data_IF_538237358943
#
_entry.id   IF_538237358943
#
_cell.length_a   1.000
_cell.length_b   1.000
_cell.length_c   1.000
_cell.angle_alpha   90.00
_cell.angle_beta   90.00
_cell.angle_gamma   90.00
#
_symmetry.space_group_name_H-M   'P 1'
#
loop_
_entity.id
_entity.type
_entity.pdbx_description
1 polymer ?
#
# COMPACT_ATOMS: atom_id res chain seq x y z
N UNK A 1 -24.38 -80.24 -35.66
CA UNK A 1 -24.74 -79.70 -37.11
C UNK A 1 -25.39 -78.57 -36.96
N UNK A 2 -25.39 -77.19 -37.55
CA UNK A 2 -25.84 -76.30 -37.85
C UNK A 2 -27.42 -75.72 -38.08
N UNK A 3 -27.70 -74.87 -37.26
CA UNK A 3 -28.05 -73.55 -37.55
C UNK A 3 -29.48 -73.47 -38.58
N UNK A 4 -29.95 -72.45 -37.81
CA UNK A 4 -30.40 -70.85 -38.37
C UNK A 4 -30.99 -70.05 -37.61
N UNK A 5 -29.92 -68.96 -37.32
CA UNK A 5 -30.34 -67.81 -36.93
C UNK A 5 -31.28 -66.84 -37.74
N UNK A 6 -32.45 -66.58 -37.07
CA UNK A 6 -33.20 -65.50 -38.30
C UNK A 6 -33.05 -64.14 -37.39
N UNK A 7 -31.57 -63.43 -38.48
CA UNK A 7 -31.59 -62.47 -38.33
C UNK A 7 -32.67 -61.17 -38.68
N UNK A 8 -33.15 -60.49 -36.97
CA UNK A 8 -33.83 -59.02 -37.03
C UNK A 8 -32.65 -58.27 -37.77
N UNK A 9 -33.10 -57.12 -38.64
CA UNK A 9 -32.66 -56.33 -39.31
C UNK A 9 -32.47 -55.10 -37.80
N UNK A 10 -31.21 -55.22 -37.57
CA UNK A 10 -30.74 -53.46 -36.65
C UNK A 10 -30.95 -52.27 -37.67
N UNK A 11 -31.89 -51.48 -37.40
CA UNK A 11 -31.98 -50.19 -38.01
C UNK A 11 -30.51 -49.28 -36.97
N UNK A 12 -29.05 -49.51 -38.09
CA UNK A 12 -28.07 -48.83 -37.70
C UNK A 12 -28.72 -47.25 -38.15
N UNK A 13 -29.26 -46.80 -37.57
CA UNK A 13 -29.57 -45.07 -37.61
C UNK A 13 -28.69 -44.56 -37.07
N UNK A 14 -27.35 -44.26 -37.41
CA UNK A 14 -26.54 -43.44 -37.16
C UNK A 14 -25.62 -42.76 -38.16
N UNK A 15 -25.23 -41.13 -38.27
CA UNK A 15 -24.55 -40.70 -38.91
C UNK A 15 -24.34 -40.37 -40.16
N UNK A 16 -25.39 -38.94 -40.20
CA UNK A 16 -25.43 -37.72 -40.98
C UNK A 16 -25.82 -36.27 -40.23
N UNK A 17 -25.17 -36.05 -39.38
CA UNK A 17 -25.09 -35.02 -38.59
C UNK A 17 -24.02 -34.05 -38.95
N UNK A 18 -24.85 -32.90 -39.80
CA UNK A 18 -24.14 -31.93 -40.72
C UNK A 18 -22.71 -31.44 -39.35
N UNK A 19 -21.60 -31.59 -39.88
CA UNK A 19 -20.58 -31.21 -39.48
C UNK A 19 -20.68 -29.69 -38.35
N UNK A 20 -22.13 -28.63 -39.11
CA UNK A 20 -22.01 -27.27 -38.87
C UNK A 20 -23.01 -27.57 -37.11
N UNK A 21 -24.22 -28.75 -37.54
CA UNK A 21 -24.66 -29.28 -36.28
C UNK A 21 -23.86 -29.66 -34.60
N UNK A 22 -23.06 -30.32 -35.12
CA UNK A 22 -21.54 -30.99 -33.41
C UNK A 22 -20.87 -29.47 -33.92
N UNK A 23 -20.71 -28.58 -34.16
CA UNK A 23 -20.50 -27.24 -33.72
C UNK A 23 -20.83 -26.44 -33.08
N UNK A 24 -22.51 -26.33 -33.35
CA UNK A 24 -23.35 -25.85 -32.77
C UNK A 24 -23.57 -26.33 -31.31
N UNK A 25 -23.77 -28.00 -31.27
CA UNK A 25 -23.73 -28.35 -29.76
C UNK A 25 -22.32 -28.17 -28.81
N UNK A 26 -21.02 -28.19 -29.63
CA UNK A 26 -19.81 -28.26 -28.82
C UNK A 26 -20.09 -26.40 -28.53
N UNK A 27 -20.33 -25.69 -28.92
CA UNK A 27 -20.32 -24.37 -28.53
C UNK A 27 -21.15 -24.25 -27.62
N UNK A 28 -22.35 -24.86 -27.54
CA UNK A 28 -23.58 -24.48 -26.61
C UNK A 28 -23.09 -25.37 -25.22
N UNK A 29 -22.30 -26.62 -25.61
CA UNK A 29 -21.39 -27.17 -24.19
C UNK A 29 -20.35 -26.12 -23.91
N UNK A 30 -19.70 -25.81 -24.16
CA UNK A 30 -18.55 -24.66 -24.02
C UNK A 30 -19.26 -23.26 -23.25
N UNK A 31 -20.94 -22.93 -23.98
CA UNK A 31 -21.20 -21.85 -23.61
C UNK A 31 -21.64 -22.01 -21.80
N UNK A 32 -22.40 -23.48 -21.44
CA UNK A 32 -22.70 -24.44 -20.30
C UNK A 32 -21.74 -24.17 -19.21
N UNK A 33 -20.69 -24.24 -19.96
CA UNK A 33 -19.28 -24.70 -18.96
C UNK A 33 -19.03 -23.40 -17.96
N UNK A 34 -19.18 -22.15 -19.10
CA UNK A 34 -18.48 -21.01 -18.48
C UNK A 34 -20.04 -20.24 -17.51
N UNK A 35 -20.93 -20.45 -18.39
CA UNK A 35 -22.16 -19.78 -17.37
C UNK A 35 -22.23 -20.62 -15.85
N UNK A 36 -21.84 -22.16 -15.62
CA UNK A 36 -22.21 -22.88 -14.84
C UNK A 36 -20.29 -23.08 -14.31
N UNK A 37 -19.15 -22.17 -14.77
CA UNK A 37 -18.50 -22.19 -14.23
C UNK A 37 -18.03 -22.13 -12.28
N UNK A 38 -17.20 -22.15 -11.12
CA UNK A 38 -17.44 -21.97 -10.01
C UNK A 38 -17.35 -20.75 -9.78
N UNK A 39 -16.71 -19.65 -10.44
CA UNK A 39 -16.30 -18.30 -10.37
C UNK A 39 -17.81 -17.90 -10.87
N UNK A 40 -18.37 -18.19 -12.05
CA UNK A 40 -19.71 -17.64 -12.19
C UNK A 40 -21.12 -17.63 -10.91
N UNK A 41 -21.11 -18.90 -10.72
CA UNK A 41 -21.69 -19.63 -9.45
C UNK A 41 -21.67 -18.79 -8.23
N UNK A 42 -20.46 -18.71 -7.99
CA UNK A 42 -20.04 -17.87 -6.73
C UNK A 42 -20.58 -16.22 -6.74
N UNK A 43 -20.43 -16.21 -8.13
CA UNK A 43 -20.81 -14.39 -8.56
C UNK A 43 -22.23 -14.77 -8.33
N UNK A 44 -23.32 -15.22 -8.79
CA UNK A 44 -24.87 -15.57 -8.60
C UNK A 44 -24.91 -15.45 -7.30
N UNK A 45 -24.31 -16.21 -6.73
CA UNK A 45 -24.51 -16.19 -5.26
C UNK A 45 -24.40 -15.16 -4.52
N UNK A 46 -23.21 -14.02 -4.69
CA UNK A 46 -23.03 -13.22 -3.98
C UNK A 46 -23.66 -12.38 -4.33
N UNK A 47 -24.53 -12.35 -4.96
CA UNK A 47 -25.35 -10.85 -5.71
C UNK A 47 -27.22 -11.46 -5.87
N UNK A 48 -27.19 -12.48 -5.56
CA UNK A 48 -28.81 -13.12 -5.15
C UNK A 48 -29.07 -13.18 -6.25
N UNK A 49 -28.50 -13.10 -7.80
CA UNK A 49 -28.83 -13.38 -8.79
C UNK A 49 -29.79 -14.96 -9.03
N UNK A 50 -29.03 -16.05 -8.47
CA UNK A 50 -29.85 -17.24 -8.41
C UNK A 50 -29.73 -17.66 -6.51
N UNK A 51 -30.39 -18.19 -6.48
CA UNK A 51 -30.82 -19.24 -4.95
C UNK A 51 -30.27 -20.35 -5.02
N UNK A 52 -30.15 -21.04 -3.90
CA UNK A 52 -29.95 -22.42 -3.74
C UNK A 52 -30.33 -23.80 -4.86
N UNK A 53 -31.59 -23.67 -4.65
CA UNK A 53 -32.48 -24.29 -5.48
C UNK A 53 -32.39 -24.71 -6.87
N UNK A 54 -31.84 -22.78 -7.26
CA UNK A 54 -31.74 -22.76 -8.94
C UNK A 54 -30.28 -23.01 -8.95
N UNK A 55 -29.34 -22.77 -8.38
CA UNK A 55 -27.92 -23.63 -8.53
C UNK A 55 -27.93 -25.25 -8.51
N UNK A 56 -28.70 -25.67 -7.71
CA UNK A 56 -28.55 -27.35 -7.74
C UNK A 56 -29.71 -27.38 -9.48
N UNK A 57 -30.33 -26.65 -9.86
CA UNK A 57 -31.27 -27.28 -11.09
C UNK A 57 -30.00 -26.98 -12.19
N UNK A 58 -29.29 -25.69 -12.13
CA UNK A 58 -28.62 -25.63 -12.93
C UNK A 58 -27.11 -26.48 -13.16
N UNK A 59 -26.70 -26.70 -11.90
CA UNK A 59 -25.75 -27.86 -12.07
C UNK A 59 -26.24 -29.09 -13.05
N UNK A 60 -27.78 -29.21 -12.47
CA UNK A 60 -27.98 -30.60 -12.92
C UNK A 60 -28.36 -30.57 -14.72
N UNK A 61 -28.68 -29.41 -15.26
CA UNK A 61 -28.76 -29.34 -16.55
C UNK A 61 -27.46 -28.91 -17.10
N UNK A 62 -26.85 -28.43 -16.26
CA UNK A 62 -24.90 -28.23 -17.02
C UNK A 62 -24.48 -30.00 -17.26
N UNK A 63 -24.79 -30.53 -16.24
CA UNK A 63 -24.20 -32.22 -15.91
C UNK A 63 -25.02 -32.90 -17.01
N UNK A 64 -25.94 -32.85 -17.50
CA UNK A 64 -27.13 -33.59 -18.43
C UNK A 64 -26.07 -33.10 -19.89
N UNK A 65 -26.34 -31.56 -19.99
CA UNK A 65 -25.38 -31.43 -21.66
C UNK A 65 -23.98 -31.38 -21.82
N UNK A 66 -23.26 -31.48 -20.72
CA UNK A 66 -21.53 -31.21 -20.76
C UNK A 66 -21.30 -33.02 -20.76
N UNK A 67 -21.87 -33.64 -19.30
CA UNK A 67 -21.10 -34.86 -19.03
C UNK A 67 -21.99 -36.32 -19.90
N UNK A 68 -22.97 -35.99 -20.17
CA UNK A 68 -23.77 -36.83 -21.19
C UNK A 68 -24.10 -36.24 -22.55
N UNK A 69 -23.62 -35.39 -23.19
CA UNK A 69 -23.55 -34.52 -24.00
C UNK A 69 -25.11 -34.92 -24.55
N UNK A 70 -26.48 -34.61 -23.78
CA UNK A 70 -27.66 -35.04 -23.54
C UNK A 70 -28.07 -33.69 -24.34
N UNK A 71 -28.86 -33.33 -25.51
CA UNK A 71 -29.43 -32.32 -25.88
C UNK A 71 -30.78 -32.36 -26.16
N UNK A 72 -31.65 -31.74 -25.73
CA UNK A 72 -33.16 -31.81 -25.45
C UNK A 72 -33.97 -32.37 -27.01
N UNK A 73 -34.81 -33.39 -26.12
CA UNK A 73 -35.34 -34.47 -27.45
C UNK A 73 -36.82 -33.75 -27.50
N UNK A 74 -37.34 -33.21 -26.35
CA UNK A 74 -39.17 -33.12 -26.55
C UNK A 74 -38.70 -31.18 -26.78
N UNK A 75 -39.97 -30.56 -28.05
CA UNK A 75 -40.03 -29.37 -27.88
C UNK A 75 -40.41 -28.46 -26.30
N UNK A 76 -40.82 -29.23 -25.37
CA UNK A 76 -40.83 -28.79 -23.83
C UNK A 76 -39.80 -28.73 -23.39
N UNK A 77 -38.50 -29.20 -23.53
CA UNK A 77 -37.33 -29.07 -22.70
C UNK A 77 -36.55 -28.08 -23.06
N UNK A 78 -36.65 -28.21 -24.90
CA UNK A 78 -36.08 -26.84 -25.16
C UNK A 78 -36.71 -25.49 -24.58
N UNK A 79 -38.24 -25.32 -24.48
CA UNK A 79 -38.49 -24.44 -24.05
C UNK A 79 -38.09 -23.78 -22.55
N UNK A 80 -37.69 -24.80 -21.84
CA UNK A 80 -38.15 -24.94 -20.43
C UNK A 80 -36.55 -24.59 -20.25
N UNK A 81 -35.53 -25.11 -21.32
CA UNK A 81 -33.81 -24.44 -21.10
C UNK A 81 -33.89 -23.02 -21.24
N UNK A 82 -34.78 -22.71 -22.53
CA UNK A 82 -34.67 -21.10 -23.17
C UNK A 82 -35.31 -20.43 -22.33
N UNK A 83 -36.47 -20.76 -21.35
CA UNK A 83 -36.89 -19.81 -20.81
C UNK A 83 -36.03 -19.60 -19.30
N UNK A 84 -35.20 -20.66 -18.85
CA UNK A 84 -34.44 -20.60 -17.96
C UNK A 84 -33.43 -19.71 -18.15
N UNK A 85 -32.24 -20.11 -19.14
CA UNK A 85 -31.41 -19.24 -19.56
C UNK A 85 -31.85 -17.38 -19.78
N UNK A 86 -32.96 -17.59 -20.54
CA UNK A 86 -33.66 -15.77 -20.65
C UNK A 86 -33.48 -15.15 -19.48
N UNK A 87 -34.65 -15.99 -18.07
CA UNK A 87 -34.46 -15.65 -16.68
C UNK A 87 -33.34 -15.54 -16.58
N UNK A 88 -32.17 -15.81 -16.38
CA UNK A 88 -31.08 -15.61 -15.75
C UNK A 88 -30.52 -14.34 -16.77
N UNK A 89 -30.60 -14.66 -18.17
CA UNK A 89 -30.00 -13.51 -18.94
C UNK A 89 -30.47 -12.00 -17.84
N UNK A 90 -31.86 -12.27 -18.08
CA UNK A 90 -32.69 -10.45 -17.49
C UNK A 90 -32.45 -10.27 -15.90
N UNK A 91 -32.07 -11.51 -14.99
CA UNK A 91 -31.05 -11.04 -13.69
C UNK A 91 -30.01 -10.08 -14.28
N UNK A 92 -29.14 -10.80 -14.85
CA UNK A 92 -27.73 -10.12 -15.11
C UNK A 92 -28.26 -8.93 -15.51
N UNK A 93 -28.99 -8.68 -16.57
CA UNK A 93 -28.99 -7.49 -17.11
C UNK A 93 -29.98 -6.12 -16.11
N UNK A 94 -30.66 -7.05 -15.29
CA UNK A 94 -31.15 -5.90 -14.16
C UNK A 94 -30.10 -5.52 -12.88
N UNK A 95 -28.72 -6.41 -12.77
CA UNK A 95 -27.69 -6.27 -11.88
C UNK A 95 -26.51 -5.46 -12.49
N UNK A 96 -26.84 -5.24 -14.02
CA UNK A 96 -25.82 -4.16 -14.87
C UNK A 96 -26.51 -2.77 -14.57
N UNK A 97 -27.73 -2.29 -14.75
CA UNK A 97 -28.37 -1.35 -15.04
C UNK A 97 -28.81 -0.96 -13.06
N UNK A 98 -28.41 -1.62 -12.28
CA UNK A 98 -28.73 -1.62 -10.67
C UNK A 98 -27.16 -1.49 -10.48
N UNK A 99 -26.37 -1.12 -10.72
CA UNK A 99 -24.99 -1.30 -10.75
C UNK A 99 -24.61 -0.45 -11.94
N UNK A 100 -25.17 0.17 -12.84
CA UNK A 100 -24.74 1.16 -13.60
C UNK A 100 -23.90 1.16 -14.24
N UNK A 101 -23.46 -0.41 -14.81
CA UNK A 101 -22.42 -0.89 -15.50
C UNK A 101 -22.74 -0.84 -17.11
N UNK A 102 -21.94 0.50 -17.69
CA UNK A 102 -21.95 0.18 -19.49
C UNK A 102 -22.25 -1.07 -19.99
N UNK A 103 -23.09 -1.43 -21.30
CA UNK A 103 -22.94 -2.47 -21.91
C UNK A 103 -21.57 -2.82 -23.08
N UNK A 104 -20.60 -3.55 -23.13
CA UNK A 104 -19.72 -3.67 -23.85
C UNK A 104 -20.32 -4.15 -24.90
N UNK A 105 -19.94 -3.22 -26.43
CA UNK A 105 -20.58 -3.42 -27.64
C UNK A 105 -19.49 -5.08 -28.36
N UNK A 106 -18.62 -5.52 -27.84
CA UNK A 106 -17.79 -6.40 -28.63
C UNK A 106 -17.04 -7.20 -27.34
N UNK A 107 -16.45 -8.68 -27.87
CA UNK A 107 -15.81 -9.31 -27.23
C UNK A 107 -14.06 -8.94 -26.95
N UNK A 108 -14.31 -8.62 -28.18
CA UNK A 108 -13.05 -7.61 -27.80
C UNK A 108 -12.54 -6.03 -27.46
N UNK A 109 -13.55 -5.67 -27.09
CA UNK A 109 -13.55 -4.50 -25.79
C UNK A 109 -13.42 -5.24 -24.96
N UNK A 110 -14.11 -5.94 -24.39
CA UNK A 110 -13.99 -6.99 -23.36
C UNK A 110 -12.92 -7.83 -23.06
N UNK A 111 -12.74 -7.97 -23.76
CA UNK A 111 -10.59 -8.78 -23.68
C UNK A 111 -10.05 -7.66 -23.19
N UNK A 112 -9.70 -6.57 -23.84
CA UNK A 112 -8.89 -5.75 -23.94
C UNK A 112 -9.58 -4.86 -22.22
N UNK A 113 -10.74 -5.06 -22.13
CA UNK A 113 -11.00 -4.51 -20.26
C UNK A 113 -10.25 -5.73 -19.43
N UNK A 114 -10.09 -6.76 -19.99
CA UNK A 114 -9.62 -7.82 -18.66
C UNK A 114 -8.01 -7.66 -18.97
N UNK A 115 -7.19 -7.70 -20.10
CA UNK A 115 -5.96 -7.06 -20.67
C UNK A 115 -5.66 -5.94 -19.68
N UNK A 116 -6.65 -4.61 -19.44
CA UNK A 116 -6.22 -3.73 -18.87
C UNK A 116 -6.47 -4.18 -17.32
N UNK A 117 -7.25 -4.92 -16.63
CA UNK A 117 -7.18 -5.13 -14.94
C UNK A 117 -5.99 -5.52 -14.72
N UNK A 118 -6.03 -7.06 -15.91
CA UNK A 118 -4.50 -8.22 -15.61
C UNK A 118 -3.52 -7.27 -15.31
N UNK A 119 -2.95 -6.04 -16.29
CA UNK A 119 -1.78 -5.05 -16.37
C UNK A 119 -1.61 -4.46 -15.37
N UNK A 120 -3.20 -3.70 -15.00
CA UNK A 120 -3.17 -2.91 -13.02
C UNK A 120 -3.12 -3.62 -11.82
N UNK A 121 -3.85 -5.47 -11.92
CA UNK A 121 -3.12 -5.88 -10.98
C UNK A 121 -1.80 -6.17 -10.88
N UNK A 122 -0.95 -6.38 -11.95
CA UNK A 122 0.34 -6.28 -11.76
C UNK A 122 1.13 -5.60 -10.96
N UNK A 123 0.69 -4.33 -11.73
CA UNK A 123 1.56 -2.42 -11.08
C UNK A 123 1.16 -2.36 -9.60
N UNK A 124 -0.65 -2.81 -9.37
CA UNK A 124 -0.73 -2.94 -7.71
C UNK A 124 -0.18 -3.55 -6.59
N UNK A 125 0.26 -5.04 -7.35
CA UNK A 125 1.27 -5.95 -6.99
C UNK A 125 2.49 -5.58 -6.35
N UNK A 126 2.99 -4.57 -7.51
CA UNK A 126 4.44 -3.81 -7.14
C UNK A 126 4.20 -2.66 -6.34
N UNK A 127 2.81 -1.80 -5.95
CA UNK A 127 2.82 -1.00 -5.21
C UNK A 127 2.37 -1.92 -3.68
N UNK A 128 2.18 -3.13 -3.67
CA UNK A 128 1.55 -3.63 -2.51
C UNK A 128 3.18 -4.38 -1.81
N UNK A 129 4.02 -4.64 -2.94
CA UNK A 129 5.25 -4.80 -1.75
C UNK A 129 5.82 -3.68 -1.67
N UNK A 130 5.54 -2.39 -2.54
CA UNK A 130 6.42 -1.17 -2.10
C UNK A 130 6.22 -0.83 -0.49
N UNK A 131 4.63 -1.12 -0.17
CA UNK A 131 4.14 -0.70 1.16
C UNK A 131 4.87 -1.62 1.97
N UNK A 132 5.28 -3.01 1.78
CA UNK A 132 5.31 -3.92 2.76
C UNK A 132 7.10 -3.91 3.08
N UNK A 133 7.56 -3.07 1.94
CA UNK A 133 9.04 -2.67 2.08
C UNK A 133 8.59 -1.50 2.85
N UNK A 134 7.96 -0.53 3.37
CA UNK A 134 7.52 0.68 3.77
C UNK A 134 6.95 0.49 5.23
N UNK A 135 6.10 -1.00 5.19
CA UNK A 135 6.28 -1.37 6.90
C UNK A 135 7.59 -2.12 7.97
N UNK A 136 8.44 -2.52 6.69
CA UNK A 136 9.89 -3.03 7.02
C UNK A 136 10.85 -1.66 7.75
N UNK A 137 10.29 -0.59 6.93
CA UNK A 137 11.17 0.88 7.07
C UNK A 137 10.94 1.33 8.32
N UNK A 138 9.66 1.44 8.73
CA UNK A 138 8.91 1.74 9.97
C UNK A 138 10.13 0.99 11.16
N UNK A 139 9.88 -0.20 11.06
CA UNK A 139 10.73 -1.18 12.12
C UNK A 139 12.12 -0.80 12.44
N UNK A 140 12.62 -0.61 11.04
CA UNK A 140 13.73 -0.27 11.15
C UNK A 140 14.53 0.94 11.72
N UNK A 141 13.63 2.01 11.35
CA UNK A 141 13.32 3.31 11.80
C UNK A 141 13.18 3.14 13.66
N UNK A 142 11.99 2.71 13.91
CA UNK A 142 12.05 2.52 15.03
C UNK A 142 13.47 1.52 16.30
N UNK A 143 14.03 1.02 15.36
CA UNK A 143 15.28 0.31 16.28
C UNK A 143 16.25 1.40 16.00
N UNK A 144 16.45 2.26 15.15
CA UNK A 144 16.92 2.87 14.92
C UNK A 144 16.90 4.31 16.41
N UNK A 145 15.74 4.36 16.15
CA UNK A 145 15.25 5.49 17.32
C UNK A 145 15.84 4.74 18.40
N UNK A 146 15.67 3.87 19.10
CA UNK A 146 15.63 2.55 20.41
C UNK A 146 17.14 2.61 20.68
N UNK A 147 17.92 2.24 19.42
CA UNK A 147 19.15 2.29 19.61
C UNK A 147 20.09 3.36 20.12
N UNK A 148 19.28 5.00 19.39
CA UNK A 148 20.18 6.24 19.85
C UNK A 148 19.82 6.37 21.16
N UNK A 149 18.85 6.07 21.63
CA UNK A 149 17.86 6.56 23.21
C UNK A 149 18.82 5.67 24.16
N UNK A 150 19.47 4.92 24.04
CA UNK A 150 20.20 3.98 24.70
C UNK A 150 21.78 4.37 24.50
N UNK A 151 22.76 4.91 23.50
CA UNK A 151 23.89 5.76 23.00
C UNK A 151 24.12 6.98 23.53
N UNK A 152 23.67 7.03 24.80
CA UNK A 152 24.35 7.89 25.82
C UNK A 152 25.51 8.42 25.83
N UNK A 153 26.22 7.33 26.45
CA UNK A 153 27.79 6.74 26.74
C UNK A 153 28.42 7.04 25.52
N UNK A 154 28.15 6.78 24.35
CA UNK A 154 28.61 6.69 23.52
C UNK A 154 28.44 8.29 22.49
N UNK A 155 28.09 9.07 22.84
CA UNK A 155 27.57 10.66 22.63
C UNK A 155 28.62 11.38 23.65
N UNK A 156 28.84 10.67 24.36
CA UNK A 156 29.72 11.64 25.44
C UNK A 156 31.25 11.11 25.38
N UNK A 157 31.26 10.15 24.93
CA UNK A 157 32.43 9.71 24.30
C UNK A 157 33.39 10.61 22.93
N UNK A 158 31.91 10.77 22.41
CA UNK A 158 32.82 11.44 21.33
C UNK A 158 32.44 13.04 21.12
N UNK A 159 31.61 13.66 22.16
CA UNK A 159 32.21 14.91 23.00
C UNK A 159 33.28 14.97 23.19
N UNK A 160 33.86 14.03 24.26
CA UNK A 160 34.79 14.14 24.86
C UNK A 160 36.46 14.08 23.58
N UNK A 161 36.18 13.20 22.56
CA UNK A 161 37.13 13.26 21.46
C UNK A 161 37.06 14.66 20.71
N UNK A 162 35.83 15.10 20.43
CA UNK A 162 36.07 16.42 20.14
C UNK A 162 36.55 17.61 21.02
N UNK A 163 36.80 17.48 22.30
CA UNK A 163 36.92 18.51 23.45
C UNK A 163 38.73 18.17 23.36
N UNK A 164 39.04 16.96 22.99
CA UNK A 164 40.70 16.60 23.32
C UNK A 164 41.36 17.17 21.51
N UNK A 165 40.72 17.82 20.97
CA UNK A 165 41.30 18.02 19.70
C UNK A 165 41.30 19.91 19.30
N UNK A 166 41.23 20.20 20.25
CA UNK A 166 40.80 21.59 20.50
C UNK A 166 41.43 22.23 21.77
N UNK A 167 42.60 23.32 21.55
CA UNK A 167 43.41 23.92 22.60
C UNK A 167 42.79 24.98 23.42
N UNK A 168 41.64 25.43 22.89
CA UNK A 168 40.64 26.82 22.91
C UNK A 168 39.93 27.15 23.95
N UNK A 169 39.92 25.51 25.23
CA UNK A 169 39.22 25.69 26.72
C UNK A 169 39.95 24.40 27.22
N UNK A 170 39.93 24.60 28.28
CA UNK A 170 40.27 23.94 29.37
C UNK A 170 39.44 22.56 29.77
N UNK A 171 39.35 21.13 29.33
CA UNK A 171 38.57 20.64 30.39
C UNK A 171 38.90 19.77 31.34
N UNK A 172 38.68 19.58 31.99
CA UNK A 172 38.69 18.74 33.74
C UNK A 172 38.28 18.14 34.24
N UNK A 173 38.60 16.65 34.69
CA UNK A 173 37.87 15.98 35.81
C UNK A 173 37.76 16.50 37.12
N UNK A 174 36.12 16.76 37.53
CA UNK A 174 36.15 17.17 39.02
C UNK A 174 36.55 16.19 40.36
N UNK A 175 37.41 16.79 41.02
CA UNK A 175 38.15 16.55 41.70
C UNK A 175 37.65 17.11 42.98
N UNK A 176 38.17 16.73 44.51
CA UNK A 176 37.49 17.17 45.54
C UNK A 176 38.06 18.86 45.79
N UNK A 177 39.11 19.28 45.22
CA UNK A 177 39.59 21.01 45.73
C UNK A 177 38.68 21.96 43.64
N UNK A 178 38.47 21.39 43.11
CA UNK A 178 37.34 21.76 42.06
C UNK A 178 35.98 21.56 42.48
N UNK A 179 35.50 20.83 43.52
CA UNK A 179 33.72 21.50 44.12
C UNK A 179 33.85 23.00 44.82
N UNK A 180 34.91 23.09 45.32
CA UNK A 180 34.34 23.82 45.93
C UNK A 180 34.87 25.36 45.01
N UNK A 181 36.30 25.23 43.95
CA UNK A 181 36.63 26.22 43.48
C UNK A 181 35.53 26.72 42.21
N UNK A 182 34.78 25.85 41.67
CA UNK A 182 33.55 26.06 40.83
C UNK A 182 32.55 26.28 41.29
N UNK A 183 32.38 25.84 42.41
CA UNK A 183 30.75 25.55 43.03
C UNK A 183 29.69 24.60 42.95
N UNK A 184 30.44 23.25 42.60
CA UNK A 184 29.77 21.91 42.52
C UNK A 184 29.41 21.85 43.35
N UNK A 185 28.62 20.54 43.42
CA UNK A 185 28.27 19.44 43.97
C UNK A 185 28.77 17.99 44.11
N UNK A 186 28.86 17.61 45.32
CA UNK A 186 29.71 16.26 45.29
C UNK A 186 29.27 15.05 44.16
N UNK A 187 27.77 14.78 43.70
CA UNK A 187 27.29 14.49 42.31
C UNK A 187 28.24 15.31 41.44
N UNK A 188 28.63 16.18 41.28
CA UNK A 188 29.77 16.59 40.02
C UNK A 188 31.23 15.96 40.23
N UNK A 189 31.88 15.06 41.15
CA UNK A 189 32.86 14.55 41.39
C UNK A 189 32.85 13.27 40.23
N UNK A 190 34.24 13.17 39.58
CA UNK A 190 34.47 12.53 38.44
C UNK A 190 34.39 12.79 37.48
N UNK A 191 32.98 13.78 36.96
CA UNK A 191 32.95 13.95 35.80
C UNK A 191 33.58 15.02 34.77
N UNK A 192 33.54 15.10 33.56
CA UNK A 192 34.48 16.40 33.03
C UNK A 192 33.51 17.74 32.64
N UNK A 193 34.30 18.56 33.11
CA UNK A 193 33.38 19.79 32.94
C UNK A 193 34.57 20.73 31.86
N UNK A 194 33.77 21.48 30.87
CA UNK A 194 34.49 22.12 30.39
C UNK A 194 34.71 24.22 31.16
N UNK A 195 35.76 24.69 31.24
CA UNK A 195 36.12 25.41 31.83
C UNK A 195 36.11 27.16 30.22
N UNK A 196 35.44 28.14 30.65
CA UNK A 196 35.76 29.31 29.90
C UNK A 196 36.18 30.34 30.92
N UNK A 197 37.48 30.58 30.30
CA UNK A 197 37.83 32.62 31.00
C UNK A 197 37.91 33.15 30.42
N UNK A 198 36.82 33.18 29.60
CA UNK A 198 36.22 34.26 28.39
C UNK A 198 35.24 34.52 28.65
N UNK A 199 34.37 35.61 28.14
CA UNK A 199 33.51 36.27 28.41
C UNK A 199 31.82 35.42 28.11
N UNK A 200 30.83 35.49 27.93
CA UNK A 200 29.30 34.87 27.82
C UNK A 200 29.35 34.08 26.17
N UNK A 201 30.01 35.78 25.20
CA UNK A 201 29.61 35.30 23.65
C UNK A 201 30.88 35.08 23.00
N UNK A 202 32.10 34.60 23.55
CA UNK A 202 32.97 34.21 22.92
C UNK A 202 32.73 32.06 24.44
N UNK A 203 32.23 32.02 24.99
CA UNK A 203 31.72 31.19 25.79
C UNK A 203 30.83 30.18 24.58
N UNK A 204 29.62 31.30 23.65
CA UNK A 204 28.83 30.94 22.93
C UNK A 204 29.21 29.98 21.61
N UNK A 205 30.30 30.71 21.52
CA UNK A 205 30.84 30.56 20.43
C UNK A 205 31.66 29.38 20.19
N UNK A 206 32.46 28.44 21.53
CA UNK A 206 32.72 27.64 21.70
C UNK A 206 32.15 26.77 21.36
N UNK A 207 30.85 26.63 22.33
CA UNK A 207 29.77 25.67 22.22
C UNK A 207 28.92 25.58 20.97
N UNK A 208 28.65 26.51 20.20
CA UNK A 208 28.66 26.43 18.81
C UNK A 208 29.41 25.56 17.16
N UNK A 209 30.49 26.03 18.28
CA UNK A 209 31.91 25.26 17.34
C UNK A 209 31.84 23.66 17.59
N UNK A 210 31.75 23.65 18.90
CA UNK A 210 31.59 21.77 19.11
C UNK A 210 30.40 21.30 18.97
N UNK A 211 28.70 21.66 18.85
CA UNK A 211 27.70 20.99 18.15
C UNK A 211 27.70 21.50 16.70
N UNK A 212 28.79 22.03 16.42
CA UNK A 212 28.99 22.39 15.08
C UNK A 212 29.55 20.86 14.23
N UNK A 213 30.56 20.22 15.22
CA UNK A 213 31.62 19.05 14.72
C UNK A 213 31.11 18.18 15.12
N UNK A 214 30.15 18.27 16.33
CA UNK A 214 29.40 17.06 16.73
C UNK A 214 28.26 16.50 15.76
N UNK A 215 27.55 17.68 14.80
CA UNK A 215 26.75 17.74 14.22
C UNK A 215 27.29 17.21 12.58
N UNK A 216 28.48 17.24 12.35
CA UNK A 216 28.93 16.77 11.16
C UNK A 216 29.60 15.16 11.16
N UNK A 217 29.59 14.56 12.45
CA UNK A 217 29.75 13.62 12.69
C UNK A 217 28.56 12.94 12.82
N UNK A 218 27.48 13.08 13.46
CA UNK A 218 25.72 12.94 13.43
C UNK A 218 25.56 12.59 12.10
N UNK A 219 25.84 13.83 11.50
CA UNK A 219 24.89 13.85 10.06
C UNK A 219 25.59 12.86 9.09
N UNK A 220 26.77 12.73 8.75
CA UNK A 220 27.78 11.55 8.17
C UNK A 220 27.26 10.14 8.96
N UNK A 221 26.98 10.13 10.68
CA UNK A 221 25.98 8.78 10.15
C UNK A 221 24.46 8.29 9.65
N UNK A 222 24.01 9.43 10.52
CA UNK A 222 23.07 9.55 9.83
C UNK A 222 22.56 9.27 8.18
N UNK A 223 23.51 10.00 7.73
CA UNK A 223 23.29 9.76 6.34
C UNK A 223 23.63 8.57 5.71
N UNK A 224 24.71 7.76 6.29
CA UNK A 224 24.77 6.30 5.92
C UNK A 224 23.86 5.33 6.25
N UNK A 225 23.04 5.62 7.44
CA UNK A 225 22.01 4.99 8.03
C UNK A 225 20.62 5.26 6.95
N UNK A 226 21.01 6.65 6.47
CA UNK A 226 19.36 6.24 5.19
C UNK A 226 20.32 5.82 3.73
N UNK A 227 21.08 6.18 3.73
CA UNK A 227 21.76 5.14 2.33
C UNK A 227 21.39 3.46 2.64
N UNK A 228 21.98 3.30 3.82
CA UNK A 228 22.04 1.88 3.59
C UNK A 228 19.85 1.24 3.61
N UNK A 229 18.90 2.55 4.45
CA UNK A 229 17.75 2.20 4.39
C UNK A 229 17.41 2.37 2.90
N UNK A 230 17.85 3.54 1.97
CA UNK A 230 17.70 3.48 0.80
C UNK A 230 17.86 2.51 -0.20
N UNK A 231 19.28 2.16 0.22
CA UNK A 231 19.49 0.32 -0.69
C UNK A 231 18.97 -0.82 -0.36
N UNK A 232 18.27 -0.67 1.01
CA UNK A 232 17.38 -1.99 1.42
C UNK A 232 15.82 -1.78 0.64
N UNK A 233 15.37 -0.62 0.56
CA UNK A 233 14.28 -0.28 0.40
C UNK A 233 13.84 0.72 -0.68
N UNK A 234 14.59 0.24 -1.85
CA UNK A 234 14.94 0.80 -3.16
C UNK A 234 13.15 1.72 -3.44
N UNK A 235 12.01 0.45 -3.47
CA UNK A 235 10.72 0.57 -3.87
C UNK A 235 9.89 1.84 -3.24
N UNK A 236 10.69 1.67 -1.80
CA UNK A 236 10.11 3.53 -1.11
C UNK A 236 10.76 4.59 -1.41
N UNK A 237 11.81 4.48 -1.83
CA UNK A 237 12.76 5.83 -1.93
C UNK A 237 12.60 6.11 -3.68
N UNK A 238 12.83 4.94 -4.68
CA UNK A 238 12.62 5.32 -5.97
C UNK A 238 11.44 6.08 -6.38
N UNK A 239 11.42 7.00 -7.23
CA UNK A 239 10.07 7.01 -7.86
C UNK A 239 9.66 6.00 -8.81
N UNK A 240 8.24 5.43 -8.43
CA UNK A 240 7.67 4.60 -9.35
C UNK A 240 7.86 5.08 -10.71
N UNK A 241 8.48 4.27 -11.60
CA UNK A 241 8.81 4.77 -12.96
C UNK A 241 7.60 4.76 -13.57
N UNK A 242 6.34 4.15 -13.49
CA UNK A 242 5.13 3.96 -14.08
C UNK A 242 4.01 4.95 -14.08
N UNK A 243 4.01 5.63 -13.57
CA UNK A 243 3.02 6.56 -13.75
C UNK A 243 2.06 6.69 -12.24
N UNK A 244 0.95 7.23 -12.44
CA UNK A 244 -0.11 7.47 -11.36
C UNK A 244 -0.97 5.71 -11.14
N UNK A 245 -0.75 4.82 -11.16
CA UNK A 245 -1.93 3.67 -10.78
C UNK A 245 -3.22 4.51 -10.25
N UNK A 246 -3.34 4.92 -9.13
CA UNK A 246 -4.80 5.56 -8.90
C UNK A 246 -5.52 6.20 -10.06
N UNK A 247 -4.76 6.95 -10.68
CA UNK A 247 -5.75 7.92 -11.98
C UNK A 247 -5.52 6.86 -13.12
N UNK A 248 -5.22 5.98 -13.35
CA UNK A 248 -5.28 4.54 -14.38
C UNK A 248 -6.59 3.58 -13.82
N UNK A 249 -6.89 3.28 -12.79
CA UNK A 249 -7.35 2.77 -12.15
C UNK A 249 -8.97 3.58 -11.99
N UNK A 250 -8.91 4.31 -11.57
CA UNK A 250 -9.79 5.65 -12.00
C UNK A 250 -10.27 6.31 -13.21
N UNK A 251 -9.60 6.01 -14.37
CA UNK A 251 -9.58 5.79 -15.91
C UNK A 251 -10.38 4.89 -15.98
N UNK A 252 -9.98 3.86 -16.05
CA UNK A 252 -11.05 2.51 -16.02
C UNK A 252 -12.30 2.41 -15.58
N UNK A 253 -12.57 2.62 -13.73
CA UNK A 253 -13.92 2.56 -13.51
C UNK A 253 -14.26 3.73 -14.17
N UNK A 254 -14.47 4.90 -14.91
CA UNK A 254 -15.08 5.51 -15.46
C UNK A 254 -15.66 5.25 -16.64
N UNK A 255 -14.69 4.68 -17.31
CA UNK A 255 -15.19 3.55 -18.60
C UNK A 255 -16.33 2.17 -18.54
N UNK A 256 -15.79 2.03 -17.22
CA UNK A 256 -16.68 0.50 -16.86
C UNK A 256 -18.29 0.69 -16.66
N UNK A 257 -18.22 2.29 -15.78
CA UNK A 257 -19.77 2.89 -15.01
C UNK A 257 -20.18 3.68 -16.15
N UNK A 258 -21.26 4.10 -16.01
CA UNK A 258 -22.03 5.53 -16.38
C UNK A 258 -21.36 6.30 -15.97
N UNK A 259 -21.12 7.46 -16.42
CA UNK A 259 -20.50 8.85 -16.36
C UNK A 259 -21.54 8.79 -14.90
N UNK A 260 -22.89 9.10 -14.40
CA UNK A 260 -23.17 9.33 -13.50
C UNK A 260 -23.17 8.64 -11.95
N UNK A 261 -21.86 7.95 -11.57
CA UNK A 261 -21.65 7.77 -10.41
C UNK A 261 -20.54 8.86 -9.63
N UNK A 262 -20.86 9.06 -8.37
CA UNK A 262 -20.08 10.45 -7.69
C UNK A 262 -18.32 9.98 -8.07
N UNK A 263 -17.68 10.72 -8.31
CA UNK A 263 -16.51 9.99 -7.86
C UNK A 263 -15.92 9.90 -6.36
N UNK A 264 -15.63 8.66 -6.32
CA UNK A 264 -14.89 7.76 -5.42
C UNK A 264 -14.11 9.12 -4.82
N UNK A 265 -14.04 10.12 -3.43
CA UNK A 265 -13.57 10.84 -3.32
C UNK A 265 -12.46 10.18 -2.33
N UNK A 266 -10.89 10.63 -2.73
CA UNK A 266 -10.02 10.14 -1.47
C UNK A 266 -10.33 11.16 -0.20
N UNK A 267 -10.70 10.85 1.02
CA UNK A 267 -10.75 11.60 1.70
C UNK A 267 -9.01 12.49 2.07
N UNK A 268 -8.95 13.52 1.95
CA UNK A 268 -8.18 14.74 2.41
C UNK A 268 -8.11 14.38 3.86
N UNK A 269 -6.14 13.52 3.73
CA UNK A 269 -5.97 13.64 5.24
C UNK A 269 -5.49 14.53 6.14
N UNK A 270 -6.06 14.79 7.70
CA UNK A 270 -5.27 16.15 7.80
C UNK A 270 -4.22 15.74 8.43
N UNK A 271 -3.40 17.07 7.58
CA UNK A 271 -1.99 17.03 7.45
C UNK A 271 -1.21 17.10 8.87
N UNK A 272 -2.11 16.92 10.32
CA UNK A 272 -1.51 16.96 11.19
C UNK A 272 -2.07 15.83 12.08
N UNK A 273 -0.89 15.19 12.57
CA UNK A 273 -1.65 14.23 14.09
C UNK A 273 -1.60 15.13 14.96
N UNK A 274 -2.68 13.95 15.68
CA UNK A 274 -3.70 14.55 17.31
C UNK A 274 -2.41 15.12 18.00
N UNK A 275 -2.22 16.18 18.90
CA UNK A 275 -1.01 16.85 19.65
C UNK A 275 -2.11 16.43 20.89
N UNK A 276 -1.13 15.19 21.15
CA UNK A 276 -1.05 14.62 22.58
C UNK A 276 -0.98 15.52 23.92
N UNK A 277 -2.26 16.18 24.02
CA UNK A 277 -2.60 17.00 25.32
C UNK A 277 -1.64 16.88 26.50
N UNK A 278 -0.16 16.66 26.82
CA UNK A 278 0.75 16.96 28.18
C UNK A 278 1.75 17.12 28.22
N UNK A 279 2.17 18.18 28.49
CA UNK A 279 3.51 18.89 28.49
C UNK A 279 4.70 18.60 28.34
N UNK A 280 4.76 19.44 27.12
CA UNK A 280 5.80 19.86 26.53
C UNK A 280 6.32 21.22 26.25
N UNK A 281 6.70 21.72 26.97
CA UNK A 281 7.39 23.35 26.61
C UNK A 281 8.82 23.13 25.55
N UNK A 282 8.61 24.11 24.48
CA UNK A 282 9.49 23.93 23.24
C UNK A 282 9.60 23.11 22.21
N UNK A 283 8.95 21.65 21.84
CA UNK A 283 9.33 20.74 20.73
C UNK A 283 8.84 21.06 19.97
N UNK A 284 7.97 21.99 19.29
CA UNK A 284 6.66 21.82 18.22
C UNK A 284 7.29 22.71 16.95
N UNK A 285 8.61 23.52 16.69
CA UNK A 285 8.47 24.06 15.76
C UNK A 285 9.56 23.69 14.43
N UNK A 286 9.22 22.78 14.44
CA UNK A 286 9.76 21.59 13.00
C UNK A 286 8.31 20.59 12.97
N UNK A 287 7.47 21.23 13.12
CA UNK A 287 6.61 20.73 12.37
C UNK A 287 6.95 20.65 10.71
N UNK A 288 6.67 19.58 9.88
CA UNK A 288 7.63 19.64 8.83
C UNK A 288 5.75 20.14 8.05
N UNK A 289 5.65 21.42 7.90
CA UNK A 289 4.75 21.79 6.82
C UNK A 289 4.97 20.98 5.70
N UNK A 290 3.80 19.89 5.19
CA UNK A 290 3.70 19.24 4.02
C UNK A 290 2.89 20.08 3.09
N UNK A 291 4.17 20.89 2.18
CA UNK A 291 3.59 22.43 1.18
C UNK A 291 2.79 21.68 0.47
N UNK A 292 1.59 21.31 0.84
CA UNK A 292 0.25 21.30 -0.64
C UNK A 292 0.76 22.28 -1.84
N UNK A 293 1.94 22.20 -2.27
CA UNK A 293 2.00 22.91 -3.40
C UNK A 293 0.30 22.33 -4.51
N UNK A 294 -0.32 22.94 -4.76
CA UNK A 294 -1.17 23.14 -5.48
C UNK A 294 -1.03 23.30 -6.83
N UNK A 295 -0.24 22.26 -7.45
CA UNK A 295 0.13 21.77 -8.50
C UNK A 295 0.57 20.33 -9.09
N UNK A 296 0.06 19.29 -9.70
CA UNK A 296 -0.19 18.11 -10.06
C UNK A 296 1.36 17.43 -9.76
N UNK A 297 2.52 17.89 -9.10
CA UNK A 297 3.45 16.41 -8.50
C UNK A 297 2.87 16.01 -7.63
N UNK A 298 2.81 14.21 -7.53
CA UNK A 298 2.58 13.43 -6.15
C UNK A 298 3.73 13.50 -5.15
N UNK A 299 3.19 13.86 -4.12
CA UNK A 299 3.78 14.54 -2.98
C UNK A 299 5.43 13.26 -2.50
N UNK A 300 6.06 14.26 -3.25
CA UNK A 300 7.56 13.60 -3.56
C UNK A 300 8.03 13.54 -1.92
N UNK A 301 8.29 12.17 -1.65
CA UNK A 301 8.74 11.77 -0.56
C UNK A 301 10.34 12.50 -0.69
N UNK A 302 10.48 13.30 0.54
CA UNK A 302 11.33 14.18 0.95
C UNK A 302 11.86 13.46 2.25
N UNK A 303 12.42 12.30 2.49
CA UNK A 303 12.84 12.19 4.17
C UNK A 303 13.92 13.73 4.08
N UNK A 304 13.45 14.57 5.56
CA UNK A 304 13.96 15.54 5.89
C UNK A 304 15.51 14.96 5.86
N UNK A 305 16.54 16.09 5.65
CA UNK A 305 18.11 15.53 4.74
C UNK A 305 18.10 16.09 6.63
N UNK A 306 19.27 14.93 7.03
CA UNK A 306 19.84 15.21 8.57
C UNK A 306 20.34 16.69 8.57
N UNK A 307 20.31 17.19 9.28
CA UNK A 307 20.33 18.59 9.83
C UNK A 307 20.39 18.77 11.21
N UNK A 308 21.58 19.03 11.85
CA UNK A 308 21.83 19.13 13.08
C UNK A 308 22.10 20.64 12.86
N UNK A 309 20.78 21.63 13.86
CA UNK A 309 21.50 23.13 13.88
C UNK A 309 20.99 22.89 15.71
N UNK A 310 22.56 23.16 16.13
CA UNK A 310 22.27 23.62 17.57
C UNK A 310 21.28 24.80 17.54
N UNK A 311 20.53 25.14 18.54
CA UNK A 311 19.71 25.91 18.92
C UNK A 311 20.49 26.96 19.39
N UNK A 312 21.42 27.76 19.32
CA UNK A 312 21.83 28.60 19.75
C UNK A 312 21.12 29.35 21.23
N UNK A 313 19.80 29.43 21.32
CA UNK A 313 18.98 29.80 22.77
C UNK A 313 19.48 28.82 23.88
N UNK A 314 20.00 27.11 23.92
CA UNK A 314 19.57 26.56 24.85
C UNK A 314 21.51 26.52 25.71
N UNK A 315 22.29 27.31 24.98
CA UNK A 315 23.13 27.57 26.25
C UNK A 315 23.14 28.50 27.01
N UNK A 316 22.55 29.30 27.34
CA UNK A 316 22.14 30.08 28.53
C UNK A 316 22.14 28.98 29.44
N UNK A 317 20.94 28.16 29.59
CA UNK A 317 20.75 26.57 30.37
C UNK A 317 21.90 25.95 30.96
N UNK A 318 22.43 25.70 29.93
CA UNK A 318 23.59 24.59 30.23
C UNK A 318 24.91 25.15 30.93
N UNK A 319 24.96 25.91 30.50
CA UNK A 319 26.42 26.95 30.86
C UNK A 319 26.10 27.72 32.50
N UNK A 320 26.92 27.59 33.48
CA UNK A 320 26.76 27.50 35.04
C UNK A 320 27.86 29.00 34.98
N UNK A 321 27.86 29.92 35.30
CA UNK A 321 28.49 30.88 35.73
C UNK A 321 29.17 31.38 37.31
N UNK A 322 29.67 31.58 37.58
CA UNK A 322 30.88 31.21 39.13
C UNK A 322 31.12 33.16 38.42
N UNK A 323 30.41 34.11 39.80
CA UNK A 323 30.60 35.54 39.50
C UNK A 323 32.03 35.86 40.18
N UNK A 324 32.33 35.07 41.10
CA UNK A 324 33.75 35.02 42.41
C UNK A 324 34.73 34.97 41.50
N UNK A 325 35.16 34.45 40.21
CA UNK A 325 35.96 34.13 39.49
C UNK A 325 36.10 34.36 37.81
N UNK A 326 34.87 35.03 37.92
CA UNK A 326 34.38 35.27 36.27
C UNK A 326 34.88 33.96 35.28
N UNK A 327 34.19 32.89 35.75
CA UNK A 327 34.18 31.74 35.39
C UNK A 327 33.09 31.24 34.53
N UNK A 328 32.88 30.78 33.49
CA UNK A 328 31.61 30.07 32.92
C UNK A 328 32.27 28.58 32.57
N UNK A 329 31.33 27.64 32.82
CA UNK A 329 31.67 26.19 32.90
C UNK A 329 30.10 25.07 32.09
N UNK A 330 30.47 24.56 31.92
CA UNK A 330 29.31 23.63 31.24
C UNK A 330 29.99 21.99 31.65
N UNK A 331 29.12 21.32 31.97
CA UNK A 331 29.51 19.34 32.01
C UNK A 331 28.99 19.07 30.86
N UNK A 332 30.51 18.14 30.34
CA UNK A 332 30.19 17.55 29.03
C UNK A 332 29.38 16.25 29.24
N UNK A 333 28.87 15.48 30.05
CA UNK A 333 27.78 14.85 30.12
C UNK A 333 26.37 15.32 30.22
N UNK A 334 26.19 16.96 30.47
CA UNK A 334 24.99 17.66 29.99
C UNK A 334 24.87 17.94 28.80
N UNK A 335 26.09 18.07 28.30
CA UNK A 335 26.21 18.66 26.49
C UNK A 335 25.89 17.37 25.69
N UNK A 336 26.20 16.29 26.22
CA UNK A 336 26.20 14.65 25.68
C UNK A 336 24.65 14.90 25.89
N UNK A 337 23.68 14.88 26.83
CA UNK A 337 22.45 14.75 26.98
C UNK A 337 22.02 15.69 26.19
N UNK A 338 22.20 16.65 25.80
CA UNK A 338 21.49 17.64 24.85
C UNK A 338 21.44 17.56 23.63
N UNK A 339 23.00 16.95 23.01
CA UNK A 339 22.75 16.15 21.69
C UNK A 339 22.35 14.73 21.26
N UNK A 340 21.90 13.93 22.57
CA UNK A 340 21.49 12.65 22.51
C UNK A 340 20.02 12.82 22.27
N UNK A 341 19.06 14.02 22.74
CA UNK A 341 18.54 14.70 22.63
C UNK A 341 17.76 15.17 21.36
N UNK A 342 18.59 15.49 20.53
CA UNK A 342 18.56 16.05 19.02
C UNK A 342 18.47 14.97 18.18
N UNK A 343 19.56 14.37 18.54
CA UNK A 343 19.30 13.03 17.46
C UNK A 343 18.08 12.19 17.61
N UNK A 344 17.56 11.95 19.09
CA UNK A 344 16.48 11.32 19.60
C UNK A 344 15.21 11.97 18.90
N UNK A 345 14.94 13.47 18.30
CA UNK A 345 13.96 14.04 18.05
C UNK A 345 14.30 13.85 16.51
N UNK A 346 15.34 14.22 15.92
CA UNK A 346 15.73 13.71 14.19
C UNK A 346 15.06 12.31 14.19
N UNK A 347 15.52 11.13 14.73
CA UNK A 347 14.84 9.85 14.36
C UNK A 347 13.28 10.03 14.76
N UNK A 348 13.08 10.84 15.67
CA UNK A 348 11.59 10.69 15.86
C UNK A 348 10.70 11.15 14.90
N UNK A 349 11.86 12.69 14.51
CA UNK A 349 10.75 13.08 13.07
C UNK A 349 10.92 12.30 12.12
N UNK A 350 11.80 11.55 11.32
CA UNK A 350 12.03 10.48 10.98
C UNK A 350 10.32 9.36 10.89
N UNK A 351 10.61 8.85 11.86
CA UNK A 351 9.41 7.98 11.74
C UNK A 351 8.44 8.37 11.89
N UNK A 352 8.05 9.57 12.45
CA UNK A 352 6.44 10.36 12.37
C UNK A 352 6.35 10.40 10.75
N UNK A 353 7.28 10.71 9.67
CA UNK A 353 7.10 11.64 8.52
C UNK A 353 6.87 9.64 7.53
N UNK A 354 7.61 9.16 8.14
CA UNK A 354 7.34 7.31 7.58
C UNK A 354 5.86 6.82 7.92
N UNK A 355 5.36 7.07 9.15
CA UNK A 355 4.23 6.50 9.56
C UNK A 355 3.18 6.90 9.12
N UNK A 356 3.21 8.29 8.61
CA UNK A 356 2.40 9.65 7.81
C UNK A 356 1.86 8.94 6.52
N UNK A 357 3.54 8.87 5.79
CA UNK A 357 3.53 7.95 4.16
C UNK A 357 2.68 6.75 4.47
N UNK A 358 3.18 5.82 5.84
CA UNK A 358 2.81 4.55 5.38
C UNK A 358 0.98 4.65 5.66
N UNK A 359 0.44 5.96 6.79
CA UNK A 359 -0.90 5.49 6.33
C UNK A 359 -1.61 5.93 5.03
N UNK A 360 -1.04 7.07 4.29
CA UNK A 360 -1.36 7.63 3.17
C UNK A 360 -1.46 6.41 2.19
N UNK A 361 -0.52 6.02 1.97
CA UNK A 361 -0.10 4.47 1.10
C UNK A 361 -0.78 3.06 1.17
N UNK A 362 -1.25 2.62 2.87
CA UNK A 362 -2.33 2.02 3.15
C UNK A 362 -3.94 2.33 2.53
N UNK A 363 -4.40 3.74 2.42
CA UNK A 363 -5.37 4.13 2.13
C UNK A 363 -5.85 4.26 0.31
N UNK A 364 -3.98 4.33 0.14
CA UNK A 364 -4.43 4.59 -1.41
C UNK A 364 -4.36 2.88 -2.26
N UNK A 365 -3.71 1.89 -1.22
CA UNK A 365 -3.53 1.03 -1.67
C UNK A 365 -5.41 0.02 -1.67
N UNK A 366 -5.61 0.64 -0.14
CA UNK A 366 -6.95 -0.17 -0.30
C UNK A 366 -7.95 0.51 -1.15
N UNK A 367 -7.89 1.84 -1.77
CA UNK A 367 -8.94 2.36 -2.23
C UNK A 367 -8.33 1.78 -4.02
N UNK A 368 -7.07 1.58 -4.20
CA UNK A 368 -6.81 1.21 -5.57
C UNK A 368 -7.44 -0.49 -5.74
N UNK A 369 -7.01 -1.61 -4.80
CA UNK A 369 -7.60 -2.65 -4.58
C UNK A 369 -9.55 -2.86 -5.00
N UNK A 370 -9.38 -2.16 -3.81
CA UNK A 370 -11.00 -2.39 -3.75
C UNK A 370 -11.85 -1.74 -5.12
N UNK A 371 -11.39 -0.58 -6.13
CA UNK A 371 -11.51 0.00 -7.17
C UNK A 371 -11.34 -0.98 -8.23
N UNK A 372 -10.47 -1.46 -8.20
CA UNK A 372 -10.43 -2.88 -9.46
C UNK A 372 -10.80 -3.94 -8.95
N UNK A 373 -11.02 -4.40 -7.78
CA UNK A 373 -11.38 -5.66 -7.65
C UNK A 373 -13.51 -5.70 -8.14
N UNK A 374 -13.91 -4.08 -8.21
CA UNK A 374 -15.03 -3.91 -8.31
C UNK A 374 -15.44 -3.98 -9.68
N UNK A 375 -14.65 -2.99 -10.31
CA UNK A 375 -14.22 -2.81 -11.73
C UNK A 375 -14.09 -4.85 -12.55
N UNK A 376 -13.45 -5.09 -11.98
CA UNK A 376 -13.47 -6.66 -12.35
C UNK A 376 -14.59 -7.40 -12.44
N UNK A 377 -15.43 -7.58 -10.73
CA UNK A 377 -16.71 -7.94 -10.65
C UNK A 377 -17.95 -7.53 -11.93
N UNK A 378 -17.91 -6.11 -12.27
CA UNK A 378 -18.69 -5.44 -13.26
C UNK A 378 -18.82 -5.74 -14.56
N UNK A 379 -17.54 -6.55 -15.06
CA UNK A 379 -17.31 -7.30 -16.14
C UNK A 379 -17.21 -8.64 -16.27
N UNK A 380 -17.02 -8.89 -15.22
CA UNK A 380 -18.01 -11.03 -14.69
C UNK A 380 -19.10 -10.71 -15.38
N UNK A 381 -19.53 -9.60 -14.73
CA UNK A 381 -21.10 -9.46 -15.02
C UNK A 381 -21.43 -9.53 -16.32
N UNK A 382 -21.09 -8.48 -17.02
CA UNK A 382 -21.17 -8.20 -18.46
C UNK A 382 -20.51 -9.50 -19.10
N UNK A 383 -19.71 -10.05 -19.11
CA UNK A 383 -19.22 -10.92 -19.90
C UNK A 383 -20.48 -12.04 -19.49
N UNK A 384 -21.11 -12.71 -18.34
CA UNK A 384 -22.11 -13.30 -18.03
C UNK A 384 -23.33 -13.09 -18.92
N UNK A 385 -23.48 -11.74 -19.15
CA UNK A 385 -24.69 -11.53 -19.78
C UNK A 385 -24.46 -11.64 -21.09
N UNK A 386 -23.30 -11.44 -22.16
CA UNK A 386 -22.76 -11.97 -23.03
C UNK A 386 -23.00 -13.30 -23.79
N UNK A 387 -22.36 -13.96 -22.65
CA UNK A 387 -22.50 -15.61 -22.56
C UNK A 387 -23.58 -15.96 -22.71
N UNK A 388 -24.68 -15.60 -22.04
CA UNK A 388 -25.90 -16.05 -21.99
C UNK A 388 -26.95 -15.27 -23.12
N UNK A 389 -26.64 -14.51 -23.69
CA UNK A 389 -27.23 -13.76 -25.15
C UNK A 389 -26.71 -14.61 -26.25
N UNK A 390 -25.12 -15.29 -26.33
CA UNK A 390 -24.65 -16.65 -27.25
C UNK A 390 -25.24 -17.70 -27.11
N UNK A 391 -25.56 -17.97 -25.91
CA UNK A 391 -26.21 -19.31 -25.63
C UNK A 391 -27.63 -19.22 -26.22
N UNK A 392 -28.46 -18.27 -26.04
CA UNK A 392 -29.70 -18.10 -26.60
C UNK A 392 -29.82 -18.39 -28.11
N UNK A 393 -28.78 -17.81 -28.64
CA UNK A 393 -28.69 -17.14 -30.24
C UNK A 393 -28.39 -19.31 -30.47
N UNK A 394 -27.45 -19.66 -29.98
CA UNK A 394 -27.09 -21.38 -29.41
C UNK A 394 -28.39 -22.05 -29.94
N UNK A 395 -29.00 -21.76 -28.52
CA UNK A 395 -30.76 -22.43 -28.79
C UNK A 395 -31.29 -22.52 -29.45
N UNK A 396 -31.13 -21.43 -30.32
CA UNK A 396 -32.80 -20.65 -31.63
C UNK A 396 -31.82 -21.41 -32.71
N UNK A 397 -30.59 -21.70 -32.82
CA UNK A 397 -30.24 -22.23 -34.06
C UNK A 397 -30.09 -23.80 -33.91
N UNK A 398 -29.92 -24.26 -32.82
CA UNK A 398 -30.13 -26.12 -32.51
C UNK A 398 -31.83 -26.08 -32.63
N UNK A 399 -32.62 -25.60 -31.92
CA UNK A 399 -33.61 -25.80 -32.24
C UNK A 399 -34.24 -26.03 -33.75
N UNK A 400 -33.67 -25.05 -35.17
CA UNK A 400 -34.20 -25.03 -36.18
C UNK A 400 -33.58 -26.10 -37.05
N UNK A 401 -32.12 -26.47 -36.18
CA UNK A 401 -31.74 -27.41 -37.20
C UNK A 401 -31.91 -29.03 -36.50
N UNK A 402 -32.47 -29.36 -35.99
CA UNK A 402 -33.74 -30.46 -34.61
C UNK A 402 -34.86 -30.47 -35.33
N UNK A 403 -35.64 -29.41 -36.38
CA UNK A 403 -36.68 -29.29 -36.36
C UNK A 403 -36.72 -29.80 -38.22
N UNK A 404 -35.21 -29.23 -38.85
CA UNK A 404 -35.20 -30.16 -40.18
C UNK A 404 -34.42 -31.66 -40.01
#
# INVERSE_FOLDING_TARGET
MISTMTNTPLLSTTDTASPYFNDLQSSLIESFQIICSLEQMELCQKLDILNKSEQQQAHRMAKALIDQHQLPVHPADWSSLNDWVLELRDRYRHQLDQQSIRPLQSDTERINRFDQIAHLSGRLEIYGQAHDDLTDLLSALKGLRNDWKHRKRDVENIVLSILSSSNDYRVIKVNRTHLTSLGLGFSSMGKHYILFESDLEESKLVLNRIAHDFGQVFQENAAQNLARMAGSYHRVFDQPEEGNIIADIQQLVHQIYHHQRPKSTLLSYPTSLPVDKGSSTFRERRKSVVMVQDDQDPVLFNMAQPLFEPAGWDWPQILKHKKSKNLWSTSVSRLADHFSQVGLDYYTNMLNNARLMHAHRTQMFEFATHSLIKVYRALQLEQGLANLSQTLSLISKLQEQSHL
#
